data_IF_372237513254
#
_entry.id   IF_372237513254
#
_cell.length_a   1.000
_cell.length_b   1.000
_cell.length_c   1.000
_cell.angle_alpha   90.00
_cell.angle_beta   90.00
_cell.angle_gamma   90.00
#
_symmetry.space_group_name_H-M   'P 1'
#
loop_
_entity.id
_entity.type
_entity.pdbx_description
1 polymer ?
#
# COMPACT_ATOMS: atom_id res chain seq x y z
N UNK A 1 12.79 -14.23 -54.16
CA UNK A 1 12.41 -12.71 -54.31
C UNK A 1 11.82 -12.35 -52.48
N UNK A 2 13.18 -12.34 -51.94
CA UNK A 2 12.36 -11.92 -50.31
C UNK A 2 12.95 -10.76 -50.25
N UNK A 3 11.77 -9.78 -50.08
CA UNK A 3 12.11 -8.59 -49.15
C UNK A 3 11.48 -8.26 -47.69
N UNK A 4 12.91 -8.46 -46.81
CA UNK A 4 12.82 -8.36 -45.48
C UNK A 4 11.80 -7.03 -45.54
N UNK A 5 10.66 -7.01 -44.66
CA UNK A 5 10.06 -5.74 -44.09
C UNK A 5 11.40 -5.05 -43.05
N UNK A 6 11.88 -4.17 -43.84
CA UNK A 6 12.94 -2.82 -43.05
C UNK A 6 11.95 -2.45 -42.05
N UNK A 7 12.30 -2.84 -40.69
CA UNK A 7 11.74 -1.46 -39.91
C UNK A 7 12.57 -0.58 -39.76
N UNK A 8 11.32 0.31 -40.49
CA UNK A 8 11.74 1.40 -40.80
C UNK A 8 11.88 2.44 -39.69
N UNK A 9 12.66 2.95 -39.25
CA UNK A 9 12.89 4.01 -38.26
C UNK A 9 12.29 5.45 -38.21
N UNK A 10 11.08 5.15 -37.23
CA UNK A 10 10.36 6.36 -37.53
C UNK A 10 11.40 7.63 -37.84
N UNK A 11 11.13 8.65 -38.78
CA UNK A 11 11.53 9.89 -39.33
C UNK A 11 11.48 11.04 -37.57
N UNK A 12 12.48 12.28 -37.71
CA UNK A 12 12.62 12.53 -36.45
C UNK A 12 11.49 13.69 -36.30
N UNK A 13 10.81 13.74 -37.71
CA UNK A 13 9.32 14.72 -37.70
C UNK A 13 8.24 13.68 -36.80
N UNK A 14 8.11 12.09 -37.36
CA UNK A 14 7.32 11.67 -36.72
C UNK A 14 7.55 10.88 -35.02
N UNK A 15 8.90 11.07 -34.47
CA UNK A 15 8.71 10.94 -33.18
C UNK A 15 8.83 12.12 -32.79
N UNK A 16 8.80 13.50 -32.92
CA UNK A 16 8.39 14.52 -32.51
C UNK A 16 6.81 15.06 -32.36
N UNK A 17 6.25 14.52 -33.49
CA UNK A 17 4.57 14.47 -33.62
C UNK A 17 4.06 13.34 -32.32
N UNK A 18 4.61 12.65 -32.81
CA UNK A 18 4.55 11.16 -31.70
C UNK A 18 4.67 11.27 -29.47
N UNK A 19 5.61 12.53 -29.95
CA UNK A 19 5.84 13.16 -28.16
C UNK A 19 4.91 14.11 -27.99
N UNK A 20 4.91 14.76 -28.71
CA UNK A 20 3.84 15.94 -29.19
C UNK A 20 2.04 15.57 -28.78
N UNK A 21 2.02 14.06 -29.12
CA UNK A 21 0.68 13.57 -28.75
C UNK A 21 0.31 12.94 -27.17
N UNK A 22 2.06 12.52 -27.27
CA UNK A 22 2.13 11.54 -25.37
C UNK A 22 2.33 13.02 -24.92
N UNK A 23 2.61 14.16 -24.98
CA UNK A 23 2.77 14.99 -24.17
C UNK A 23 1.01 15.69 -24.49
N UNK A 24 0.20 15.08 -25.21
CA UNK A 24 -1.23 15.79 -25.08
C UNK A 24 -2.18 14.53 -24.38
N UNK A 25 -1.69 13.38 -23.93
CA UNK A 25 -2.63 12.62 -22.98
C UNK A 25 -1.87 13.44 -21.73
N UNK A 26 -3.14 13.07 -21.18
CA UNK A 26 -3.40 13.91 -20.28
C UNK A 26 -2.68 13.93 -18.53
N UNK A 27 -1.71 14.72 -18.32
CA UNK A 27 -0.31 14.44 -17.37
C UNK A 27 -1.33 14.38 -16.39
N UNK A 28 -2.79 15.18 -15.84
CA UNK A 28 -3.05 15.28 -14.82
C UNK A 28 -3.67 13.82 -13.95
N UNK A 29 -4.38 12.80 -15.09
CA UNK A 29 -4.53 11.66 -14.86
C UNK A 29 -3.91 10.65 -14.25
N UNK A 30 -2.40 11.02 -14.79
CA UNK A 30 -1.29 9.92 -13.86
C UNK A 30 -0.94 10.52 -12.95
N UNK A 31 -0.85 11.59 -12.43
CA UNK A 31 -0.92 12.75 -11.54
C UNK A 31 -1.73 12.39 -10.70
N UNK A 32 -3.17 12.54 -10.73
CA UNK A 32 -4.46 11.72 -10.08
C UNK A 32 -4.67 10.28 -9.16
N UNK A 33 -3.75 9.22 -10.46
CA UNK A 33 -3.37 7.93 -10.05
C UNK A 33 -2.58 7.96 -8.89
N UNK A 34 -1.53 8.83 -9.32
CA UNK A 34 -0.63 8.34 -8.38
C UNK A 34 -0.38 9.05 -6.82
N UNK A 35 -1.27 9.79 -6.88
CA UNK A 35 -1.78 10.42 -5.40
C UNK A 35 -2.81 9.72 -5.07
N UNK A 36 -3.91 9.28 -6.02
CA UNK A 36 -4.73 8.22 -5.16
C UNK A 36 -4.57 6.31 -4.56
N UNK A 37 -2.75 5.92 -5.37
CA UNK A 37 -2.12 5.36 -4.89
C UNK A 37 -1.41 5.68 -3.64
N UNK A 38 -0.74 6.96 -3.53
CA UNK A 38 -0.26 6.99 -2.11
C UNK A 38 -1.24 7.44 -1.07
N UNK A 39 -2.25 7.83 -1.57
CA UNK A 39 -3.68 7.76 -0.46
C UNK A 39 -4.17 6.51 0.44
N UNK A 40 -4.57 5.82 -0.89
CA UNK A 40 -5.02 4.52 -0.26
C UNK A 40 -3.99 3.56 0.57
N UNK A 41 -2.23 3.90 -0.08
CA UNK A 41 -1.16 3.23 0.66
C UNK A 41 -1.28 3.86 2.44
N UNK A 42 -1.41 5.25 2.43
CA UNK A 42 -1.92 5.88 3.32
C UNK A 42 -2.68 5.10 4.78
N UNK A 43 -3.84 5.59 3.80
CA UNK A 43 -4.75 4.68 4.80
C UNK A 43 -4.74 3.92 5.09
N UNK A 44 -4.24 2.38 4.45
CA UNK A 44 -4.25 1.20 4.77
C UNK A 44 -2.96 1.19 5.99
N UNK A 45 -1.88 1.97 6.65
CA UNK A 45 -1.14 2.15 7.15
C UNK A 45 -1.24 2.89 8.48
N UNK A 46 -2.61 3.69 8.82
CA UNK A 46 -2.92 4.61 9.59
C UNK A 46 -2.27 4.61 11.01
N UNK A 47 -1.90 5.00 11.64
CA UNK A 47 -1.19 4.89 12.95
C UNK A 47 -0.10 4.24 12.94
N UNK A 48 0.55 3.96 12.06
CA UNK A 48 2.36 3.73 11.84
C UNK A 48 2.80 4.29 11.31
N UNK A 49 3.98 4.71 11.68
CA UNK A 49 5.14 5.09 11.26
C UNK A 49 5.51 5.63 8.80
N UNK A 50 4.70 4.47 8.68
CA UNK A 50 4.57 4.12 7.43
C UNK A 50 3.88 5.07 6.85
N UNK A 51 2.58 5.60 7.64
CA UNK A 51 1.43 6.17 6.84
C UNK A 51 2.02 8.00 6.65
N UNK A 52 2.65 8.50 7.62
CA UNK A 52 3.25 9.34 7.62
C UNK A 52 3.77 9.70 6.21
N UNK A 53 4.87 9.28 6.07
CA UNK A 53 6.34 9.19 5.00
C UNK A 53 5.04 9.02 3.94
N UNK A 54 3.85 8.37 3.83
CA UNK A 54 2.74 8.40 2.37
C UNK A 54 2.12 9.54 2.17
N UNK A 55 1.83 10.31 3.47
CA UNK A 55 0.89 11.23 3.61
C UNK A 55 2.21 12.71 2.84
N UNK A 56 3.30 12.15 3.56
CA UNK A 56 4.53 13.01 3.04
C UNK A 56 4.85 13.73 1.80
N UNK A 57 4.84 12.16 0.92
CA UNK A 57 4.98 11.81 -0.21
C UNK A 57 3.93 12.70 -1.13
N UNK A 58 2.54 12.47 -0.96
CA UNK A 58 1.27 13.23 -1.32
C UNK A 58 1.34 14.52 -1.33
N UNK A 59 1.50 15.13 -0.15
CA UNK A 59 1.93 16.81 -0.18
C UNK A 59 2.86 17.10 -0.67
N UNK A 60 4.19 16.39 -0.68
CA UNK A 60 5.19 16.78 -1.19
C UNK A 60 4.90 16.46 -2.83
N UNK A 61 4.08 16.20 -3.89
CA UNK A 61 3.69 16.01 -5.09
C UNK A 61 2.73 16.93 -5.12
N UNK A 62 2.01 17.48 -4.37
CA UNK A 62 1.08 17.87 -4.79
C UNK A 62 1.07 19.88 -4.68
N UNK A 63 2.37 20.15 -3.69
CA UNK A 63 3.17 21.02 -3.32
C UNK A 63 4.36 21.36 -5.09
N UNK A 64 4.69 20.10 -5.85
CA UNK A 64 5.39 20.57 -6.86
C UNK A 64 4.66 20.61 -7.63
N UNK A 65 3.02 20.39 -7.90
CA UNK A 65 2.76 20.46 -8.98
C UNK A 65 1.58 22.02 -8.78
N UNK A 66 1.72 22.71 -8.22
CA UNK A 66 1.33 23.81 -7.79
C UNK A 66 0.94 24.78 -9.05
N UNK A 67 0.32 25.12 -9.03
CA UNK A 67 -0.51 26.30 -10.72
C UNK A 67 -0.08 25.39 -11.74
N UNK A 68 0.00 23.81 -12.16
CA UNK A 68 0.52 23.25 -12.90
C UNK A 68 -0.55 22.14 -13.22
N UNK A 69 -1.78 21.49 -12.17
CA UNK A 69 -2.71 21.33 -11.81
C UNK A 69 -4.10 21.84 -12.19
N UNK A 70 -5.14 21.38 -12.53
CA UNK A 70 -6.43 21.97 -12.88
C UNK A 70 -7.14 22.39 -11.49
N UNK A 71 -7.20 23.44 -10.90
CA UNK A 71 -7.37 23.88 -10.19
C UNK A 71 -8.63 22.58 -9.05
N UNK A 72 -9.87 22.50 -9.54
CA UNK A 72 -10.73 21.38 -9.35
C UNK A 72 -9.71 20.52 -8.89
N UNK A 73 -8.91 19.29 -9.46
CA UNK A 73 -8.15 18.60 -9.30
C UNK A 73 -7.27 18.67 -7.64
N UNK A 74 -6.59 20.27 -7.99
CA UNK A 74 -5.90 20.34 -6.85
C UNK A 74 -6.92 20.73 -6.08
N UNK A 75 -7.51 21.12 -5.81
CA UNK A 75 -8.76 21.44 -4.45
C UNK A 75 -9.14 19.88 -4.31
N UNK A 76 -9.51 19.05 -4.78
CA UNK A 76 -9.90 17.72 -4.67
C UNK A 76 -8.80 17.20 -3.97
N UNK A 77 -7.39 17.17 -4.29
CA UNK A 77 -6.09 16.69 -3.66
C UNK A 77 -5.57 16.93 -2.26
N UNK A 78 -5.86 18.42 -2.14
CA UNK A 78 -5.90 19.09 -1.18
C UNK A 78 -7.04 18.84 -0.17
N UNK A 79 -8.11 18.58 0.14
CA UNK A 79 -8.95 17.74 0.72
C UNK A 79 -8.45 17.23 1.37
N UNK A 80 -8.34 16.01 0.54
CA UNK A 80 -8.35 14.15 0.96
C UNK A 80 -7.06 14.19 1.58
N UNK A 81 -5.89 15.41 1.59
CA UNK A 81 -4.60 14.93 2.67
C UNK A 81 -5.31 15.55 3.42
N UNK A 82 -5.88 16.71 3.62
CA UNK A 82 -6.04 17.09 5.29
C UNK A 82 -6.80 16.21 5.63
N UNK A 83 -7.93 15.34 5.04
CA UNK A 83 -8.29 14.23 5.75
C UNK A 83 -7.60 12.96 6.02
N UNK A 84 -6.30 12.82 5.34
CA UNK A 84 -5.39 11.72 5.69
C UNK A 84 -4.66 12.09 7.08
N UNK A 85 -4.29 13.71 6.92
CA UNK A 85 -3.70 14.26 8.17
C UNK A 85 -4.62 14.02 9.58
N UNK A 86 -5.75 14.50 9.49
CA UNK A 86 -6.44 14.24 10.56
C UNK A 86 -7.13 12.88 11.05
N UNK A 87 -6.63 11.85 9.97
CA UNK A 87 -7.37 10.71 10.54
C UNK A 87 -5.91 9.90 10.68
N UNK A 88 -4.59 10.29 10.88
CA UNK A 88 -3.64 9.54 10.94
C UNK A 88 -3.48 10.20 12.31
N UNK A 89 -3.72 11.56 12.70
CA UNK A 89 -3.43 12.20 14.17
C UNK A 89 -4.27 11.73 15.03
N UNK A 90 -5.79 11.50 14.62
CA UNK A 90 -6.50 10.52 15.56
C UNK A 90 -5.88 9.20 15.92
N UNK A 91 -5.60 8.50 14.83
CA UNK A 91 -5.26 7.15 14.64
C UNK A 91 -4.09 6.77 15.62
N UNK A 92 -2.92 8.07 15.67
CA UNK A 92 -1.66 7.91 16.50
C UNK A 92 -2.33 8.36 18.04
N UNK A 93 -3.29 9.22 18.59
CA UNK A 93 -4.18 9.25 19.76
C UNK A 93 -4.52 8.44 20.37
N UNK A 94 -5.23 7.25 19.20
CA UNK A 94 -5.97 5.95 20.22
C UNK A 94 -4.95 5.41 20.26
N UNK A 95 -3.71 4.99 19.48
CA UNK A 95 -2.71 4.30 19.79
C UNK A 95 -1.77 4.33 20.72
N UNK A 96 -1.67 5.76 20.92
CA UNK A 96 -0.97 6.33 22.68
C UNK A 96 -1.72 5.87 23.72
N UNK A 97 -3.00 6.14 23.60
CA UNK A 97 -3.84 5.49 24.63
C UNK A 97 -4.53 4.07 24.97
N UNK A 98 -3.68 2.94 23.92
CA UNK A 98 -3.87 1.87 23.93
C UNK A 98 -2.45 1.64 24.79
N UNK A 99 -2.99 0.92 26.37
CA UNK A 99 -1.81 0.28 26.99
C UNK A 99 -0.82 -0.48 26.12
N UNK A 100 -0.01 -0.42 25.97
CA UNK A 100 1.12 -1.25 25.45
C UNK A 100 1.22 -2.78 25.64
N UNK A 101 -0.38 -3.45 24.78
CA UNK A 101 -0.52 -5.16 25.24
C UNK A 101 -0.44 -5.00 23.37
N UNK A 102 0.81 -5.46 22.81
CA UNK A 102 1.22 -6.11 21.92
C UNK A 102 2.62 -5.87 21.03
N UNK A 103 3.35 -5.55 21.79
CA UNK A 103 4.72 -5.62 21.67
C UNK A 103 5.74 -6.59 21.86
N UNK A 104 4.94 -7.69 21.62
CA UNK A 104 5.30 -9.07 21.64
C UNK A 104 5.04 -10.29 20.96
N UNK A 105 4.47 -9.77 19.58
CA UNK A 105 3.92 -10.71 18.50
C UNK A 105 4.31 -10.26 17.04
N UNK A 106 5.62 -9.97 17.10
CA UNK A 106 6.40 -9.56 15.48
C UNK A 106 8.10 -10.57 14.86
N UNK A 107 8.51 -11.38 16.08
CA UNK A 107 9.94 -11.49 16.01
C UNK A 107 9.30 -13.29 15.00
N UNK A 108 9.94 -12.72 13.37
CA UNK A 108 9.85 -13.79 12.34
C UNK A 108 10.94 -15.08 12.68
N UNK A 109 11.56 -15.60 12.80
CA UNK A 109 12.65 -16.44 13.06
C UNK A 109 12.46 -18.00 13.43
N UNK A 110 12.33 -19.20 12.86
CA UNK A 110 12.09 -20.31 13.15
C UNK A 110 13.67 -21.07 13.41
N UNK A 111 14.07 -21.97 14.53
CA UNK A 111 14.85 -23.09 14.78
C UNK A 111 14.29 -23.79 15.53
N UNK A 112 14.04 -25.18 14.94
CA UNK A 112 13.61 -26.11 16.42
C UNK A 112 15.17 -27.19 16.33
N UNK A 113 15.55 -26.38 17.24
CA UNK A 113 17.27 -27.86 17.60
C UNK A 113 16.73 -28.32 18.88
N UNK A 114 16.97 -29.76 19.00
CA UNK A 114 16.18 -30.31 19.92
C UNK A 114 17.84 -30.52 20.76
N UNK A 115 17.76 -31.08 22.15
CA UNK A 115 19.05 -31.28 22.48
C UNK A 115 18.30 -31.53 23.97
N UNK A 116 17.58 -32.57 24.82
CA UNK A 116 17.58 -32.86 26.12
C UNK A 116 18.86 -32.03 27.04
N UNK A 117 17.92 -31.80 28.25
CA UNK A 117 17.88 -32.91 29.73
C UNK A 117 17.43 -32.19 30.63
N UNK A 118 16.50 -33.17 31.87
CA UNK A 118 16.47 -33.36 32.82
C UNK A 118 15.36 -32.74 33.41
N UNK A 119 14.15 -33.79 33.45
CA UNK A 119 13.57 -33.76 34.41
C UNK A 119 12.77 -33.22 35.32
N UNK A 120 11.11 -32.55 35.10
CA UNK A 120 10.37 -32.09 36.25
C UNK A 120 8.81 -33.11 35.89
N UNK A 121 8.90 -34.12 36.59
CA UNK A 121 7.87 -35.23 36.80
C UNK A 121 6.07 -34.25 37.16
N UNK A 122 5.49 -34.87 36.12
CA UNK A 122 3.79 -35.27 36.66
C UNK A 122 3.03 -34.24 35.68
N UNK A 123 2.16 -35.69 34.76
CA UNK A 123 0.44 -35.04 34.36
C UNK A 123 0.40 -35.58 33.40
N UNK A 124 0.22 -36.86 32.90
CA UNK A 124 -0.24 -37.93 32.24
C UNK A 124 -1.93 -37.35 31.94
N UNK A 125 -2.27 -36.64 30.91
CA UNK A 125 -3.63 -36.98 30.18
C UNK A 125 -3.72 -36.81 28.72
N UNK A 126 -2.91 -38.19 28.27
CA UNK A 126 -3.26 -38.35 26.32
C UNK A 126 -4.83 -38.32 25.99
N UNK A 127 -5.23 -37.74 25.28
CA UNK A 127 -6.29 -38.11 24.53
C UNK A 127 -6.84 -37.86 23.06
N UNK A 128 -6.80 -38.51 22.13
CA UNK A 128 -6.08 -38.30 20.69
C UNK A 128 -7.05 -37.47 20.13
N UNK A 129 -6.46 -36.92 18.94
CA UNK A 129 -7.45 -36.84 17.93
C UNK A 129 -8.43 -36.25 17.15
N UNK A 130 -8.59 -34.86 16.66
CA UNK A 130 -9.59 -34.66 15.22
C UNK A 130 -9.06 -33.07 14.66
N UNK A 131 -8.08 -33.21 13.89
CA UNK A 131 -8.96 -33.30 12.47
C UNK A 131 -9.57 -32.45 11.78
N UNK A 132 -8.61 -31.61 10.93
CA UNK A 132 -9.70 -30.69 10.09
C UNK A 132 -11.21 -30.95 9.73
N UNK A 133 -11.87 -29.33 10.12
CA UNK A 133 -12.59 -28.26 9.43
C UNK A 133 -12.79 -27.44 10.11
N UNK A 134 -12.81 -26.41 10.25
CA UNK A 134 -12.97 -25.09 10.54
C UNK A 134 -12.92 -23.71 8.98
N UNK A 135 -12.38 -24.48 8.10
CA UNK A 135 -12.31 -23.87 7.01
C UNK A 135 -13.77 -23.49 6.09
N UNK A 136 -14.60 -23.14 6.79
CA UNK A 136 -16.07 -23.31 6.62
C UNK A 136 -17.07 -22.33 6.90
N UNK A 137 -16.52 -21.04 7.20
CA UNK A 137 -17.58 -19.71 7.10
C UNK A 137 -16.87 -18.72 6.71
N UNK A 138 -16.57 -19.05 5.06
CA UNK A 138 -16.90 -18.32 4.00
C UNK A 138 -18.08 -17.53 3.87
N UNK A 139 -18.24 -16.30 4.57
CA UNK A 139 -19.42 -15.29 4.25
C UNK A 139 -19.53 -14.78 2.89
N UNK A 140 -20.78 -14.99 2.53
CA UNK A 140 -21.01 -14.48 1.45
C UNK A 140 -22.11 -13.64 1.64
N UNK A 141 -22.06 -12.17 1.46
CA UNK A 141 -23.46 -10.97 1.40
C UNK A 141 -24.00 -10.93 0.32
N UNK A 142 -25.51 -10.93 0.31
CA UNK A 142 -26.37 -10.29 -0.94
C UNK A 142 -27.31 -11.24 -1.13
N UNK A 143 -28.09 -11.86 0.00
CA UNK A 143 -29.43 -11.95 0.20
C UNK A 143 -30.07 -11.39 1.19
#
# INVERSE_FOLDING_TARGET
MSGDPQEQQPSDEQMRAYVEQLRAADPSEIVAQAFAMLGTGAQTKLGRPDARVLIDAAQAMVDALEGRLPDQLAQGMRNDLSQLQQAQVQSESEAGAAPEQQAGQSDLGAAPGGGDAASGQGGEQSSEQSGQRAADRLWIPGQ
#
